data_IF_603825706133
#
_entry.id   IF_603825706133
#
_cell.length_a   1.000
_cell.length_b   1.000
_cell.length_c   1.000
_cell.angle_alpha   90.00
_cell.angle_beta   90.00
_cell.angle_gamma   90.00
#
_symmetry.space_group_name_H-M   'P 1'
#
loop_
_entity.id
_entity.type
_entity.pdbx_description
1 polymer ?
#
# COMPACT_ATOMS: atom_id res chain seq x y z
N UNK A 1 -25.02 15.27 -8.21
CA UNK A 1 -24.15 14.14 -7.61
C UNK A 1 -24.56 12.90 -7.64
N UNK A 2 -24.19 11.79 -8.45
CA UNK A 2 -24.55 10.38 -8.34
C UNK A 2 -23.49 9.33 -7.96
N UNK A 3 -22.82 8.66 -6.63
CA UNK A 3 -21.91 8.08 -6.47
C UNK A 3 -22.33 7.80 -4.57
N UNK A 4 -21.80 6.66 -4.89
CA UNK A 4 -21.52 6.25 -3.18
C UNK A 4 -20.47 7.08 -2.64
N UNK A 5 -20.82 6.98 -0.81
CA UNK A 5 -19.35 7.04 0.02
C UNK A 5 -19.40 6.24 0.97
N UNK A 6 -18.37 5.80 1.51
CA UNK A 6 -18.15 4.73 2.29
C UNK A 6 -17.55 5.27 3.63
N UNK A 7 -17.34 4.88 5.12
CA UNK A 7 -17.04 5.49 6.06
C UNK A 7 -17.00 5.09 7.08
N UNK A 8 -16.17 4.28 7.65
CA UNK A 8 -15.68 3.92 8.73
C UNK A 8 -14.28 4.55 9.31
N UNK A 9 -14.83 5.37 11.21
CA UNK A 9 -13.85 5.74 11.88
C UNK A 9 -14.06 4.53 13.30
N UNK A 10 -12.77 4.64 14.02
CA UNK A 10 -12.85 4.01 15.27
C UNK A 10 -11.23 4.53 15.95
N UNK A 11 -12.02 4.98 17.17
CA UNK A 11 -11.53 5.21 18.02
C UNK A 11 -10.74 4.43 18.52
N UNK A 12 -9.51 4.13 18.26
CA UNK A 12 -8.73 2.89 19.26
C UNK A 12 -8.56 3.11 20.81
N UNK A 13 -8.62 4.19 21.38
CA UNK A 13 -8.57 3.83 22.47
C UNK A 13 -9.66 3.26 23.61
N UNK A 14 -11.22 3.68 22.84
CA UNK A 14 -12.38 3.96 23.55
C UNK A 14 -13.16 2.41 22.58
N UNK A 15 -12.78 2.38 21.37
CA UNK A 15 -13.39 1.29 20.80
C UNK A 15 -14.72 1.86 20.18
N UNK A 16 -14.88 3.31 20.38
CA UNK A 16 -16.09 3.42 19.71
C UNK A 16 -15.97 3.79 17.89
N UNK A 17 -16.98 3.70 17.39
CA UNK A 17 -17.43 3.82 16.33
C UNK A 17 -18.09 4.66 15.49
N UNK A 18 -17.75 4.64 14.15
CA UNK A 18 -18.83 5.72 13.61
C UNK A 18 -18.37 5.22 11.93
N UNK A 19 -19.50 4.82 11.62
CA UNK A 19 -20.16 4.18 10.52
C UNK A 19 -21.27 4.64 8.83
N UNK A 20 -20.66 4.47 8.01
CA UNK A 20 -21.98 4.66 6.76
C UNK A 20 -21.47 3.91 6.04
N UNK A 21 -22.13 3.10 5.35
CA UNK A 21 -22.29 2.29 4.32
C UNK A 21 -20.60 0.97 4.54
N UNK A 22 -20.36 0.69 5.85
CA UNK A 22 -18.99 0.09 6.17
C UNK A 22 -18.69 -1.33 5.58
N UNK A 23 -19.95 -1.99 5.48
CA UNK A 23 -20.32 -3.65 4.69
C UNK A 23 -20.20 -3.48 3.16
N UNK A 24 -20.07 -2.75 2.55
CA UNK A 24 -20.34 -2.00 0.98
C UNK A 24 -19.22 -2.66 0.49
N UNK A 25 -19.10 -3.01 -0.88
CA UNK A 25 -17.63 -2.55 -1.04
C UNK A 25 -17.13 -1.83 -2.11
N UNK A 26 -15.76 -1.36 -1.52
CA UNK A 26 -15.48 -0.64 -3.14
C UNK A 26 -14.14 -0.65 -3.23
N UNK A 27 -13.20 -0.48 -4.46
CA UNK A 27 -12.29 -0.48 -5.24
C UNK A 27 -11.37 0.08 -4.40
N UNK A 28 -10.17 -0.47 -3.95
CA UNK A 28 -9.15 -0.53 -3.43
C UNK A 28 -8.55 0.80 -3.72
N UNK A 29 -8.19 0.56 -4.53
CA UNK A 29 -7.14 1.84 -5.91
C UNK A 29 -5.85 1.49 -5.28
N UNK A 30 -5.11 2.57 -5.16
CA UNK A 30 -3.59 2.59 -4.01
C UNK A 30 -3.90 2.47 -2.58
N UNK A 31 -5.03 2.09 -1.77
CA UNK A 31 -5.03 1.80 -0.72
C UNK A 31 -4.20 0.31 -0.27
N UNK A 32 -4.89 -0.24 -1.50
CA UNK A 32 -4.16 -1.97 -0.89
C UNK A 32 -2.63 -1.60 -0.66
N UNK A 33 -1.65 -0.28 -0.84
CA UNK A 33 0.10 -0.24 -1.14
C UNK A 33 0.03 -0.51 0.89
N UNK A 34 -0.80 -0.30 1.35
CA UNK A 34 -0.39 -0.15 3.07
C UNK A 34 0.04 -1.82 3.18
N UNK A 35 -1.27 -2.78 2.96
CA UNK A 35 -1.21 -3.79 3.13
C UNK A 35 0.09 -4.67 2.72
N UNK A 36 0.45 -4.19 1.35
CA UNK A 36 1.70 -5.36 0.54
C UNK A 36 2.66 -4.38 1.19
N UNK A 37 3.13 -3.11 1.64
CA UNK A 37 4.35 -3.21 2.61
C UNK A 37 4.38 -3.75 3.77
N UNK A 38 3.51 -3.67 4.60
CA UNK A 38 3.00 -5.01 5.76
C UNK A 38 3.82 -6.33 5.60
N UNK A 39 2.72 -6.57 4.28
CA UNK A 39 3.05 -8.01 4.16
C UNK A 39 4.71 -8.45 4.14
N UNK A 40 5.23 -7.29 3.15
CA UNK A 40 6.85 -6.98 3.41
C UNK A 40 7.51 -7.29 4.31
N UNK A 41 7.14 -6.17 5.62
CA UNK A 41 7.46 -6.21 6.79
C UNK A 41 7.49 -7.25 7.46
N UNK A 42 6.56 -8.10 7.27
CA UNK A 42 5.90 -9.19 7.82
C UNK A 42 7.18 -10.68 7.31
N UNK A 43 7.61 -10.52 6.23
CA UNK A 43 8.13 -11.38 5.69
C UNK A 43 9.82 -11.62 6.04
N UNK A 44 9.89 -10.03 6.06
CA UNK A 44 11.37 -9.28 6.87
C UNK A 44 11.68 -10.22 8.51
N UNK A 45 10.86 -9.93 9.21
CA UNK A 45 10.95 -10.52 9.99
C UNK A 45 11.31 -12.23 10.50
N UNK A 46 11.31 -12.40 9.11
CA UNK A 46 11.80 -14.22 9.18
C UNK A 46 13.27 -14.27 8.06
N UNK A 47 13.34 -13.11 7.52
CA UNK A 47 14.59 -13.17 6.40
C UNK A 47 15.38 -11.79 6.68
N UNK A 48 15.93 -11.99 7.66
CA UNK A 48 17.56 -11.26 8.15
C UNK A 48 17.95 -10.41 6.36
N UNK A 49 17.95 -8.73 6.68
CA UNK A 49 18.66 -8.16 5.43
C UNK A 49 17.56 -7.97 4.05
N UNK A 50 16.27 -7.94 4.52
CA UNK A 50 15.39 -8.48 3.53
C UNK A 50 15.05 -7.21 2.92
N UNK A 51 15.22 -6.13 3.59
CA UNK A 51 14.81 -4.63 3.49
C UNK A 51 15.81 -3.77 3.00
N UNK A 52 16.82 -4.47 3.39
CA UNK A 52 18.19 -3.88 3.05
C UNK A 52 18.66 -4.53 1.31
N UNK A 53 17.57 -5.31 1.01
CA UNK A 53 18.03 -5.97 -0.59
C UNK A 53 17.32 -5.33 -1.96
N UNK A 54 18.76 -4.67 -2.54
CA UNK A 54 18.69 -3.80 -3.56
C UNK A 54 17.62 -4.65 -4.82
N UNK A 55 16.83 -4.54 -5.31
CA UNK A 55 16.00 -4.71 -6.39
C UNK A 55 16.18 -4.18 -7.95
N UNK A 56 16.84 -4.59 -9.13
CA UNK A 56 17.27 -3.76 -10.05
C UNK A 56 16.19 -4.56 -11.04
N UNK A 57 15.70 -3.25 -11.42
CA UNK A 57 14.87 -3.77 -12.65
C UNK A 57 15.15 -2.69 -13.83
N UNK A 58 14.18 -3.40 -15.09
CA UNK A 58 14.40 -2.34 -16.10
C UNK A 58 13.52 -1.24 -16.48
N UNK A 59 13.56 -0.79 -17.40
CA UNK A 59 12.70 0.71 -17.77
C UNK A 59 11.10 -0.04 -17.62
N UNK A 60 11.55 -1.49 -18.48
CA UNK A 60 10.26 -2.31 -19.41
C UNK A 60 9.45 -2.53 -17.72
N UNK A 61 10.05 -2.13 -16.50
CA UNK A 61 9.25 -2.55 -15.50
C UNK A 61 8.54 -1.61 -14.72
N UNK A 62 8.61 -0.03 -15.53
CA UNK A 62 7.78 0.81 -15.03
C UNK A 62 6.58 1.02 -15.81
N UNK A 63 5.37 1.22 -15.12
CA UNK A 63 4.34 1.67 -15.25
C UNK A 63 3.66 3.28 -15.24
N UNK A 64 2.57 3.89 -15.28
CA UNK A 64 2.30 5.00 -14.97
C UNK A 64 2.33 5.24 -13.95
N UNK A 65 2.72 6.68 -13.30
CA UNK A 65 2.66 7.32 -11.50
C UNK A 65 4.22 6.33 -11.08
N UNK A 66 4.73 6.25 -11.53
CA UNK A 66 6.23 5.90 -11.02
C UNK A 66 7.58 6.50 -10.66
N UNK A 67 6.87 8.00 -9.91
CA UNK A 67 8.00 9.03 -9.82
C UNK A 67 9.18 8.89 -8.82
N UNK A 68 9.41 7.93 -8.03
CA UNK A 68 10.53 7.19 -7.11
C UNK A 68 11.30 5.86 -8.54
N UNK A 69 10.67 5.06 -8.60
CA UNK A 69 11.52 3.89 -9.26
C UNK A 69 11.89 4.22 -10.37
N UNK A 70 11.30 5.14 -11.14
CA UNK A 70 12.00 6.22 -12.50
C UNK A 70 13.37 6.44 -12.46
N UNK A 71 13.71 6.88 -11.04
CA UNK A 71 14.60 8.06 -10.79
C UNK A 71 16.11 6.72 -10.60
N UNK A 72 15.61 5.35 -10.28
CA UNK A 72 16.52 4.49 -9.90
C UNK A 72 16.98 3.41 -11.00
N UNK A 73 16.55 3.42 -11.85
CA UNK A 73 16.64 2.19 -13.04
C UNK A 73 18.41 2.32 -13.16
N UNK A 74 19.19 2.68 -13.09
CA UNK A 74 20.92 2.69 -12.89
C UNK A 74 21.20 1.60 -11.25
N UNK A 75 20.73 1.92 -10.66
CA UNK A 75 20.86 1.89 -9.33
C UNK A 75 20.36 0.36 -9.08
N UNK A 76 18.69 0.19 -9.31
CA UNK A 76 17.76 0.09 -8.30
C UNK A 76 17.94 0.38 -7.40
N UNK A 77 16.42 -0.04 -6.22
CA UNK A 77 16.11 0.32 -5.26
C UNK A 77 15.88 -1.33 -4.06
#
# INVERSE_FOLDING_TARGET
>A
FGGSIGVYAMDTGSGATVSYRAEERFPLCSSFKGFLAAAVLARSQQQAGLLDTPIRYGKNALVPWSPISEKYLTTGM
#
